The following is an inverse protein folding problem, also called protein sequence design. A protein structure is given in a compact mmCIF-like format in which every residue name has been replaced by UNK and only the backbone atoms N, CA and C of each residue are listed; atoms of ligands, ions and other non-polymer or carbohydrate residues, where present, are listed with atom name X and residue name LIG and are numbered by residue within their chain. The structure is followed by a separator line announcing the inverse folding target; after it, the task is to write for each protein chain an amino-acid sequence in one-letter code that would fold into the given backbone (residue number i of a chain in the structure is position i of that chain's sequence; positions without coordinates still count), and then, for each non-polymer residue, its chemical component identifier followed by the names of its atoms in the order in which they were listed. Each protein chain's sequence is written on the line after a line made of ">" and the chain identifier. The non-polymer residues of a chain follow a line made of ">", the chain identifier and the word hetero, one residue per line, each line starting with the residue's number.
data_IF_833809338756
#
_entry.id   IF_833809338756
#
_cell.length_a   1.000
_cell.length_b   1.000
_cell.length_c   1.000
_cell.angle_alpha   90.00
_cell.angle_beta   90.00
_cell.angle_gamma   90.00
#
_symmetry.space_group_name_H-M   'P 1'
#
loop_
_entity.id
_entity.type
_entity.pdbx_description
1 polymer ?
#
# COMPACT_ATOMS: atom_id res chain seq x y z
N UNK A 1 -4.53 -5.71 13.33
CA UNK A 1 -5.21 -5.59 11.59
C UNK A 1 -5.55 -6.96 11.56
N UNK A 2 -6.27 -6.92 10.33
CA UNK A 2 -6.60 -7.95 9.38
C UNK A 2 -6.57 -7.81 8.23
N UNK A 3 -6.75 -8.90 7.41
CA UNK A 3 -6.76 -9.09 5.57
C UNK A 3 -8.12 -8.34 5.38
N UNK A 4 -9.44 -8.51 6.29
CA UNK A 4 -10.84 -7.95 5.24
C UNK A 4 -10.55 -6.29 5.79
N UNK A 5 -9.89 -5.98 6.36
CA UNK A 5 -9.80 -4.72 7.00
C UNK A 5 -9.20 -3.49 5.45
N UNK A 6 -7.63 -5.02 5.61
CA UNK A 6 -6.96 -3.85 4.61
C UNK A 6 -7.55 -3.99 3.28
N UNK A 7 -8.31 -5.43 2.62
CA UNK A 7 -8.81 -5.33 1.51
C UNK A 7 -9.64 -4.39 1.44
N UNK A 8 -10.80 -4.06 2.32
CA UNK A 8 -11.57 -2.91 2.51
C UNK A 8 -11.22 -1.46 2.08
N UNK A 9 -10.39 -1.14 2.62
CA UNK A 9 -9.13 0.06 3.06
C UNK A 9 -8.84 0.25 1.41
N UNK A 10 -8.02 -0.62 1.05
CA UNK A 10 -7.45 -0.51 -0.85
C UNK A 10 -8.40 -0.29 -1.58
N UNK A 11 -9.82 -1.44 -1.13
CA UNK A 11 -10.95 -0.97 -2.68
C UNK A 11 -11.53 0.39 -2.41
N UNK A 12 -11.43 0.74 -1.52
CA UNK A 12 -11.80 2.21 -1.23
C UNK A 12 -11.30 3.36 -1.68
N UNK A 13 -9.68 3.08 -1.61
CA UNK A 13 -9.03 3.65 -2.47
C UNK A 13 -8.63 3.37 -3.85
N UNK A 14 -8.84 2.27 -4.43
CA UNK A 14 -9.38 1.36 -5.85
C UNK A 14 -10.34 2.11 -6.42
N UNK A 15 -11.47 2.36 -5.71
CA UNK A 15 -12.86 3.31 -6.21
C UNK A 15 -12.29 4.89 -6.55
N UNK A 16 -11.81 4.96 -5.27
CA UNK A 16 -11.59 6.64 -5.18
C UNK A 16 -10.74 7.02 -6.61
N UNK A 17 -9.31 6.14 -6.49
CA UNK A 17 -8.11 6.94 -7.63
C UNK A 17 -9.00 6.97 -9.52
N UNK A 18 -9.99 5.24 -9.66
CA UNK A 18 -10.45 5.46 -10.48
C UNK A 18 -11.62 6.57 -11.04
N UNK A 19 -12.47 6.86 -9.96
CA UNK A 19 -12.89 8.18 -10.34
C UNK A 19 -11.89 9.59 -10.25
N UNK A 20 -10.55 9.66 -10.56
CA UNK A 20 -9.62 10.84 -10.76
C UNK A 20 -9.29 10.76 -12.11
N UNK A 21 -9.23 11.86 -12.48
CA UNK A 21 -7.40 12.09 -13.67
C UNK A 21 -6.32 11.55 -13.45
N UNK A 22 -6.11 10.89 -12.45
CA UNK A 22 -4.71 10.54 -11.35
C UNK A 22 -4.22 9.16 -11.96
N UNK A 23 -3.05 8.98 -11.96
CA UNK A 23 -2.44 7.46 -13.00
C UNK A 23 -3.17 6.41 -12.20
N UNK A 24 -3.65 5.47 -12.82
CA UNK A 24 -4.16 3.95 -12.15
C UNK A 24 -2.59 3.19 -12.22
N UNK A 25 -1.72 3.96 -10.96
CA UNK A 25 -0.64 3.46 -10.36
C UNK A 25 -0.25 3.58 -9.42
N UNK A 26 0.01 2.13 -8.71
CA UNK A 26 0.30 2.55 -6.92
C UNK A 26 1.33 1.69 -6.62
N UNK A 27 2.08 2.59 -5.70
CA UNK A 27 3.54 2.29 -4.95
C UNK A 27 3.36 1.74 -3.86
N UNK A 28 3.57 0.51 -2.71
CA UNK A 28 3.53 -0.23 -2.17
C UNK A 28 4.66 -0.62 -1.04
N UNK A 29 4.74 0.02 0.24
CA UNK A 29 6.32 -0.14 1.04
C UNK A 29 5.27 -0.75 2.44
N UNK A 30 6.30 -1.63 3.09
CA UNK A 30 6.11 -2.25 4.15
C UNK A 30 7.62 -2.04 5.16
N UNK A 31 7.31 -2.13 6.47
CA UNK A 31 8.24 -1.98 7.84
C UNK A 31 8.31 -3.86 7.82
N UNK A 32 8.76 -4.02 8.91
CA UNK A 32 9.03 -5.29 9.83
C UNK A 32 7.92 -6.07 10.52
N UNK A 33 6.80 -5.00 10.22
CA UNK A 33 6.15 -5.40 11.55
C UNK A 33 5.18 -6.81 11.45
N UNK A 34 4.89 -7.72 12.56
CA UNK A 34 4.12 -8.71 12.25
C UNK A 34 2.69 -8.50 11.28
N UNK A 35 2.87 -9.39 10.15
CA UNK A 35 1.79 -9.37 8.90
C UNK A 35 1.99 -8.37 8.09
N UNK A 36 3.19 -7.54 7.98
CA UNK A 36 3.17 -6.17 6.78
C UNK A 36 3.42 -6.70 5.60
N UNK A 37 3.96 -7.61 5.66
CA UNK A 37 4.76 -8.60 3.92
C UNK A 37 2.92 -9.14 3.51
N UNK A 38 2.00 -9.75 4.54
CA UNK A 38 0.83 -10.28 4.04
C UNK A 38 0.14 -9.09 3.50
N UNK A 39 -0.45 -8.44 4.32
CA UNK A 39 -0.71 -7.13 4.11
C UNK A 39 -0.23 -6.08 3.21
N UNK A 40 0.73 -5.74 3.03
CA UNK A 40 1.25 -5.24 1.79
C UNK A 40 0.54 -6.44 0.17
N UNK A 41 0.50 -7.41 0.38
CA UNK A 41 0.49 -8.22 -0.91
C UNK A 41 -0.81 -8.37 -0.83
N UNK A 42 -2.03 -8.17 0.17
CA UNK A 42 -3.29 -8.25 0.24
C UNK A 42 -3.89 -6.49 -0.97
N UNK A 43 -3.13 -5.73 -0.12
CA UNK A 43 -3.39 -4.35 -0.91
C UNK A 43 -3.00 -4.56 -2.31
N UNK A 44 -1.97 -5.03 -2.56
CA UNK A 44 -1.38 -5.26 -4.33
C UNK A 44 -2.29 -5.96 -4.89
N UNK A 45 -2.97 -7.35 -4.18
CA UNK A 45 -4.07 -7.77 -5.35
C UNK A 45 -5.29 -7.15 -5.40
N UNK A 46 -5.75 -6.72 -4.16
CA UNK A 46 -6.98 -6.06 -4.72
C UNK A 46 -6.71 -4.93 -5.35
N UNK A 47 -5.52 -4.06 -5.59
CA UNK A 47 -5.42 -3.06 -6.55
C UNK A 47 -5.00 -3.55 -7.66
N UNK A 48 -4.79 -4.66 -8.14
CA UNK A 48 -4.68 -5.35 -9.71
C UNK A 48 -5.94 -6.20 -10.31
N UNK A 49 -6.78 -6.48 -9.15
CA UNK A 49 -8.07 -6.67 -9.01
C UNK A 49 -8.71 -5.59 -9.81
N UNK A 50 -8.53 -5.02 -9.79
CA UNK A 50 -9.20 -3.15 -10.36
C UNK A 50 -8.66 -2.57 -11.22
N UNK A 51 -7.74 -3.84 -11.96
CA UNK A 51 -6.76 -3.53 -13.62
C UNK A 51 -5.66 -2.35 -12.65
N UNK A 52 -5.49 -2.08 -11.71
CA UNK A 52 -4.33 -0.78 -11.62
C UNK A 52 -2.99 -1.52 -11.93
N UNK A 53 -1.92 -0.94 -12.19
CA UNK A 53 -0.63 -1.12 -12.26
C UNK A 53 -0.10 -0.54 -10.43
N UNK A 54 0.78 -1.64 -9.89
CA UNK A 54 1.32 -1.81 -8.49
C UNK A 54 2.73 -2.52 -8.32
N UNK A 55 3.79 -1.15 -7.83
CA UNK A 55 4.74 -1.58 -7.75
C UNK A 55 5.06 -1.99 -6.17
N UNK A 56 5.29 -2.89 -5.86
CA UNK A 56 5.63 -3.51 -4.80
C UNK A 56 7.08 -3.65 -4.85
N UNK A 57 7.38 -2.88 -3.17
CA UNK A 57 8.69 -3.85 -3.00
C UNK A 57 8.96 -4.97 -2.84
N UNK A 58 10.09 -5.58 -3.00
CA UNK A 58 10.44 -6.91 -2.73
C UNK A 58 10.97 -7.10 -1.50
N UNK A 59 11.04 -6.23 -0.49
CA UNK A 59 11.55 -6.28 0.79
C UNK A 59 11.18 -4.96 1.44
N UNK A 60 11.87 -5.33 2.94
CA UNK A 60 11.41 -3.95 4.06
C UNK A 60 11.92 -2.80 2.95
N UNK A 61 11.49 -1.81 3.22
CA UNK A 61 11.58 -0.61 2.93
C UNK A 61 11.10 0.22 3.90
N UNK A 62 11.99 1.86 4.32
CA UNK A 62 11.77 2.86 5.05
C UNK A 62 10.50 3.49 4.30
N UNK A 63 9.89 4.22 4.65
CA UNK A 63 8.73 5.21 4.20
C UNK A 63 9.48 6.26 3.42
N UNK A 64 10.54 6.83 3.16
CA UNK A 64 11.26 7.64 2.35
C UNK A 64 11.48 7.01 1.04
N UNK A 65 11.20 5.33 0.75
CA UNK A 65 11.50 4.72 -0.49
C UNK A 65 10.31 4.61 -0.87
N UNK A 66 8.84 4.57 -0.17
CA UNK A 66 7.83 4.41 -0.98
C UNK A 66 7.43 6.35 -1.97
N UNK A 67 7.50 7.31 -0.93
CA UNK A 67 7.98 8.46 -1.25
C UNK A 67 8.52 8.72 -2.75
N UNK A 68 10.11 8.13 -2.71
CA UNK A 68 10.47 8.14 -3.95
C UNK A 68 9.48 7.48 -5.06
N UNK A 69 9.41 6.51 -4.90
CA UNK A 69 9.00 5.14 -5.73
C UNK A 69 7.62 5.92 -6.51
N UNK A 70 7.18 6.61 -5.10
CA UNK A 70 5.63 7.51 -5.95
C UNK A 70 5.84 8.43 -6.93
N UNK A 71 7.09 9.05 -6.97
CA UNK A 71 7.39 10.09 -7.64
C UNK A 71 8.05 9.29 -9.06
N UNK A 72 8.86 8.42 -8.74
CA UNK A 72 9.77 7.84 -10.14
C UNK A 72 8.68 6.77 -10.85
N UNK A 73 7.69 6.71 -10.34
CA UNK A 73 6.91 5.85 -11.43
C UNK A 73 5.64 6.79 -11.73
N UNK A 74 5.42 7.69 -11.52
CA UNK A 74 4.42 8.52 -10.98
C UNK A 74 2.95 7.78 -11.03
N UNK A 75 2.54 7.40 -9.74
CA UNK A 75 1.41 6.82 -9.11
C UNK A 75 0.67 7.88 -8.37
N UNK A 76 -0.47 7.59 -9.09
CA UNK A 76 -1.44 8.31 -8.14
C UNK A 76 -1.70 7.86 -6.96
N UNK A 77 -1.32 7.28 -5.98
CA UNK A 77 -1.36 7.12 -4.84
C UNK A 77 0.36 5.89 -4.49
N UNK A 78 0.14 6.11 -3.34
CA UNK A 78 1.39 4.83 -2.30
C UNK A 78 0.04 4.85 -1.12
N UNK A 79 0.67 3.57 -0.99
CA UNK A 79 0.43 2.57 0.34
C UNK A 79 1.40 2.63 1.00
N UNK A 80 1.75 2.68 2.44
CA UNK A 80 2.64 2.48 3.61
C UNK A 80 2.18 1.34 4.51
N UNK A 81 2.63 0.38 4.50
CA UNK A 81 2.35 -1.06 5.77
C UNK A 81 3.14 -0.60 6.97
N UNK A 82 2.81 0.45 8.21
CA UNK A 82 3.72 0.51 9.07
C UNK A 82 2.55 1.13 10.20
N UNK A 83 2.91 0.84 11.34
CA UNK A 83 2.81 1.49 12.50
C UNK A 83 3.55 2.26 13.14
N UNK A 84 4.89 2.30 12.35
CA UNK A 84 6.05 3.29 13.17
C UNK A 84 6.44 3.21 14.10
N UNK A 85 6.66 3.58 15.41
CA UNK A 85 7.53 3.23 16.58
C UNK A 85 6.22 2.50 17.52
N UNK A 86 4.83 2.72 16.94
CA UNK A 86 3.84 1.80 17.91
C UNK A 86 4.39 0.42 18.74
N UNK A 87 3.60 -0.10 19.87
CA UNK A 87 4.58 -1.70 20.22
C UNK A 87 4.16 -2.69 19.38
N UNK A 88 4.79 -3.68 19.29
CA UNK A 88 4.80 -4.43 18.26
C UNK A 88 3.63 -5.37 17.67
N UNK A 89 2.63 -5.40 18.81
CA UNK A 89 1.35 -6.13 18.58
C UNK A 89 0.42 -5.07 17.32
N UNK A 90 1.13 -3.72 17.25
CA UNK A 90 0.36 -2.74 16.28
C UNK A 90 1.07 -3.03 14.91
N UNK A 91 -0.38 -2.90 14.00
CA UNK A 91 0.24 -2.73 12.52
C UNK A 91 -0.78 -1.99 11.97
N UNK A 92 -0.12 -0.61 10.58
CA UNK A 92 -1.31 -0.10 10.19
C UNK A 92 -0.69 0.30 8.89
N UNK A 93 -2.14 1.12 8.38
CA UNK A 93 -1.89 1.38 6.90
C UNK A 93 -2.26 2.52 6.59
N UNK A 94 -1.31 3.51 5.36
CA UNK A 94 -1.47 4.78 4.72
C UNK A 94 -1.60 4.83 3.88
N UNK A 95 -2.03 6.07 3.38
CA UNK A 95 -1.83 6.35 1.74
C UNK A 95 -1.66 7.83 1.57
#
# INVERSE_FOLDING_TARGET
>A
MNIYTVARATQGLASWLAGTSLPQKVAIAYDSRVGSTLFSKVAAQVLAANGMTVYLYPRLEPTPALSFAVRYYGCGAGINVTASHNPAQYNGYKV
#
